data_IF_281710417456
#
_entry.id   IF_281710417456
#
_cell.length_a   1.000
_cell.length_b   1.000
_cell.length_c   1.000
_cell.angle_alpha   90.00
_cell.angle_beta   90.00
_cell.angle_gamma   90.00
#
_symmetry.space_group_name_H-M   'P 1'
#
loop_
_entity.id
_entity.type
_entity.pdbx_description
1 polymer ?
#
# COMPACT_ATOMS: atom_id res chain seq x y z
N UNK A 1 -41.21 10.52 26.48
CA UNK A 1 -40.60 9.31 27.81
C UNK A 1 -39.42 8.91 27.60
N UNK A 2 -39.51 8.30 25.94
CA UNK A 2 -38.21 8.02 25.06
C UNK A 2 -36.99 9.32 25.23
N UNK A 3 -37.43 10.05 25.16
CA UNK A 3 -36.08 11.73 24.94
C UNK A 3 -35.61 11.96 26.15
N UNK A 4 -36.27 11.53 27.55
CA UNK A 4 -35.95 11.59 29.08
C UNK A 4 -34.67 10.74 28.88
N UNK A 5 -35.35 9.58 28.65
CA UNK A 5 -34.28 8.51 28.59
C UNK A 5 -32.84 8.89 28.14
N UNK A 6 -33.09 8.87 27.01
CA UNK A 6 -31.62 9.24 26.23
C UNK A 6 -30.64 10.27 26.93
N UNK A 7 -31.19 11.41 27.32
CA UNK A 7 -31.15 12.20 27.85
C UNK A 7 -30.50 11.53 29.34
N UNK A 8 -30.97 11.33 30.09
CA UNK A 8 -29.87 10.58 31.35
C UNK A 8 -29.30 9.24 31.14
N UNK A 9 -28.98 8.57 29.56
CA UNK A 9 -28.30 7.32 29.29
C UNK A 9 -26.85 8.65 29.13
N UNK A 10 -26.91 9.36 27.72
CA UNK A 10 -25.99 10.40 27.99
C UNK A 10 -25.53 11.03 29.29
N UNK A 11 -26.17 11.68 30.18
CA UNK A 11 -25.41 11.96 31.69
C UNK A 11 -25.08 10.85 32.54
N UNK A 12 -25.31 9.55 32.15
CA UNK A 12 -24.52 8.23 33.04
C UNK A 12 -23.34 8.51 32.55
N UNK A 13 -23.32 8.72 30.65
CA UNK A 13 -22.17 8.25 30.50
C UNK A 13 -20.88 9.40 30.40
N UNK A 14 -21.44 10.24 30.54
CA UNK A 14 -20.66 11.74 30.99
C UNK A 14 -19.92 10.98 31.91
N UNK A 15 -20.73 11.11 33.26
CA UNK A 15 -20.00 10.80 34.43
C UNK A 15 -19.15 9.60 34.65
N UNK A 16 -19.71 8.52 34.07
CA UNK A 16 -18.90 7.34 33.86
C UNK A 16 -17.37 7.39 33.12
N UNK A 17 -17.74 8.14 31.75
CA UNK A 17 -16.25 8.88 30.86
C UNK A 17 -16.23 10.22 30.90
N UNK A 18 -15.41 10.80 32.08
CA UNK A 18 -15.21 12.38 32.26
C UNK A 18 -14.36 13.10 31.10
N UNK A 19 -14.03 11.87 30.26
CA UNK A 19 -12.81 12.35 29.12
C UNK A 19 -13.05 12.01 27.49
N UNK A 20 -14.44 11.63 27.41
CA UNK A 20 -15.40 11.71 26.30
C UNK A 20 -15.07 9.76 25.44
N UNK A 21 -16.02 9.47 24.99
CA UNK A 21 -16.29 8.22 24.20
C UNK A 21 -15.15 8.45 22.90
N UNK A 22 -14.72 9.83 22.19
CA UNK A 22 -14.37 9.99 21.49
C UNK A 22 -12.53 9.66 21.82
N UNK A 23 -12.51 10.53 22.63
CA UNK A 23 -10.84 10.59 22.95
C UNK A 23 -10.25 9.83 23.45
N UNK A 24 -11.04 8.27 23.97
CA UNK A 24 -10.88 6.78 24.41
C UNK A 24 -10.44 6.06 22.95
N UNK A 25 -11.17 6.53 21.94
CA UNK A 25 -11.43 5.49 20.03
C UNK A 25 -10.13 6.43 20.24
N UNK A 26 -9.82 7.74 20.05
CA UNK A 26 -8.74 8.58 19.16
C UNK A 26 -7.53 7.75 20.11
N UNK A 27 -7.35 7.63 21.42
CA UNK A 27 -6.22 6.76 22.41
C UNK A 27 -6.04 5.59 21.81
N UNK A 28 -6.92 4.54 21.80
CA UNK A 28 -7.03 3.54 20.75
C UNK A 28 -6.19 3.43 19.80
N UNK A 29 -7.15 4.06 18.66
CA UNK A 29 -5.97 4.35 17.37
C UNK A 29 -4.53 4.62 16.89
N UNK A 30 -4.19 5.67 17.87
CA UNK A 30 -3.18 6.06 17.90
C UNK A 30 -2.14 4.93 18.48
N UNK A 31 -2.39 4.50 19.51
CA UNK A 31 -1.61 2.99 20.26
C UNK A 31 -1.77 2.06 19.58
N UNK A 32 -3.02 1.57 18.50
CA UNK A 32 -2.56 0.55 17.85
C UNK A 32 -1.59 1.07 16.44
N UNK A 33 -1.44 2.46 15.98
CA UNK A 33 -0.73 2.67 14.82
C UNK A 33 0.53 2.61 15.31
N UNK A 34 1.15 2.74 16.80
CA UNK A 34 2.43 2.88 17.31
C UNK A 34 3.15 1.67 17.35
N UNK A 35 2.12 0.43 17.70
CA UNK A 35 2.52 -0.98 17.77
C UNK A 35 2.58 -0.93 16.38
N UNK A 36 1.95 -0.97 15.22
CA UNK A 36 1.78 -1.63 14.02
C UNK A 36 3.69 -1.52 14.02
N UNK A 37 3.54 -0.43 13.68
CA UNK A 37 5.35 0.29 13.35
C UNK A 37 6.17 -0.70 14.07
N UNK A 38 5.84 -0.55 15.61
CA UNK A 38 7.04 -1.74 16.15
C UNK A 38 6.93 -2.69 15.68
N UNK A 39 6.15 -3.48 15.57
CA UNK A 39 6.25 -5.06 15.06
C UNK A 39 6.37 -5.19 13.99
N UNK A 40 6.37 -4.32 13.12
CA UNK A 40 7.04 -4.33 11.33
C UNK A 40 8.29 -4.18 11.23
N UNK A 41 8.92 -3.10 12.82
CA UNK A 41 10.47 -3.31 12.63
C UNK A 41 11.07 -3.89 13.39
N UNK A 42 10.75 -4.88 14.47
CA UNK A 42 11.40 -5.38 15.45
C UNK A 42 10.50 -6.97 15.00
N UNK A 43 9.41 -6.99 14.69
CA UNK A 43 9.09 -8.86 15.21
C UNK A 43 9.19 -9.25 13.42
N UNK A 44 9.31 -10.85 13.77
CA UNK A 44 8.86 -11.91 12.63
C UNK A 44 7.56 -12.26 11.93
N UNK A 45 7.49 -10.85 10.87
CA UNK A 45 6.01 -10.43 10.31
C UNK A 45 5.62 -10.87 9.14
N UNK A 46 7.25 -11.88 8.57
CA UNK A 46 7.15 -12.27 7.47
C UNK A 46 6.30 -13.38 6.95
N UNK A 47 5.97 -13.87 5.42
CA UNK A 47 5.22 -15.33 5.55
C UNK A 47 6.26 -16.21 5.95
N UNK A 48 5.94 -17.59 6.48
CA UNK A 48 6.76 -18.55 6.84
C UNK A 48 6.87 -19.14 5.83
N UNK A 49 6.00 -19.87 4.57
CA UNK A 49 5.81 -20.68 3.93
C UNK A 49 5.17 -20.12 2.24
N UNK A 50 5.80 -18.24 2.17
CA UNK A 50 5.62 -18.25 0.71
C UNK A 50 6.66 -16.92 0.74
N UNK A 51 6.69 -16.88 -0.54
CA UNK A 51 8.14 -16.03 -0.83
C UNK A 51 7.31 -15.05 -1.90
N UNK A 52 7.59 -13.68 -2.41
CA UNK A 52 6.98 -13.10 -3.60
C UNK A 52 6.74 -14.19 -4.89
N UNK A 53 7.46 -14.88 -5.09
CA UNK A 53 7.59 -15.65 -6.84
C UNK A 53 8.29 -15.00 -7.62
N UNK A 54 9.26 -14.27 -7.46
CA UNK A 54 9.97 -13.46 -8.31
C UNK A 54 11.23 -14.04 -8.48
N UNK A 55 11.39 -15.11 -7.20
CA UNK A 55 12.84 -15.50 -7.25
C UNK A 55 13.18 -16.96 -8.51
N UNK A 56 11.39 -17.09 -8.95
CA UNK A 56 11.29 -17.98 -10.09
C UNK A 56 11.58 -17.58 -11.51
N UNK A 57 11.86 -16.51 -11.54
CA UNK A 57 12.10 -15.58 -12.85
C UNK A 57 13.72 -15.01 -12.78
N UNK A 58 14.12 -15.13 -14.04
CA UNK A 58 15.55 -14.60 -14.45
C UNK A 58 15.08 -14.17 -15.67
N UNK A 59 15.82 -13.13 -16.45
CA UNK A 59 16.11 -12.26 -17.44
C UNK A 59 17.12 -13.13 -18.41
N UNK A 60 16.89 -13.12 -19.59
CA UNK A 60 17.73 -13.87 -20.61
C UNK A 60 18.92 -12.58 -20.57
N UNK A 61 19.66 -13.75 -20.69
CA UNK A 61 21.19 -12.91 -20.56
C UNK A 61 21.13 -11.70 -22.11
N UNK A 62 21.54 -11.02 -22.40
CA UNK A 62 22.31 -10.32 -23.62
C UNK A 62 23.77 -9.99 -23.46
N UNK A 63 24.82 -11.00 -24.21
CA UNK A 63 25.75 -10.42 -23.98
C UNK A 63 26.60 -9.71 -24.96
N UNK A 64 25.70 -9.32 -25.92
CA UNK A 64 26.10 -7.65 -26.85
C UNK A 64 25.07 -6.67 -26.58
N UNK A 65 24.87 -6.06 -25.11
CA UNK A 65 24.24 -5.04 -24.95
C UNK A 65 24.05 -3.69 -26.18
N UNK A 66 25.20 -3.58 -26.64
CA UNK A 66 25.57 -2.30 -27.66
C UNK A 66 24.69 -1.41 -26.96
N UNK A 67 25.05 -0.81 -25.73
CA UNK A 67 24.78 0.78 -24.79
C UNK A 67 25.58 0.58 -23.81
N UNK A 68 25.75 2.23 -23.45
CA UNK A 68 26.63 2.46 -22.30
C UNK A 68 25.96 2.39 -21.07
N UNK A 69 26.53 2.23 -20.40
CA UNK A 69 25.49 1.78 -18.56
C UNK A 69 25.06 3.60 -18.00
N UNK A 70 26.19 4.74 -18.56
CA UNK A 70 26.08 6.02 -18.47
C UNK A 70 23.97 6.07 -19.44
N UNK A 71 24.02 5.66 -20.33
CA UNK A 71 22.91 5.90 -20.86
C UNK A 71 21.18 5.38 -21.16
N UNK A 72 21.37 4.67 -20.21
CA UNK A 72 20.40 4.17 -19.75
C UNK A 72 19.50 5.03 -18.62
N UNK A 73 18.01 5.30 -19.18
CA UNK A 73 17.20 5.98 -18.86
C UNK A 73 15.82 5.18 -17.40
N UNK A 74 15.76 5.34 -16.53
CA UNK A 74 15.46 5.46 -15.81
C UNK A 74 13.73 5.82 -15.76
N UNK A 75 13.72 6.93 -16.58
CA UNK A 75 12.21 8.03 -16.57
C UNK A 75 11.51 6.88 -16.96
N UNK A 76 9.91 7.34 -16.42
CA UNK A 76 8.70 6.74 -16.92
C UNK A 76 7.80 7.47 -16.71
N UNK A 77 6.41 7.20 -16.95
CA UNK A 77 4.92 7.61 -16.73
C UNK A 77 4.22 6.96 -15.61
N UNK A 78 3.81 7.42 -14.77
CA UNK A 78 2.60 6.90 -14.30
C UNK A 78 1.22 7.87 -13.72
N UNK A 79 0.02 7.48 -14.07
CA UNK A 79 -1.22 8.51 -14.41
C UNK A 79 -0.78 9.44 -14.68
N UNK A 80 0.01 9.71 -15.98
CA UNK A 80 -0.09 10.93 -16.66
C UNK A 80 1.23 12.03 -16.33
N UNK A 81 1.74 11.30 -15.50
CA UNK A 81 3.38 12.44 -15.06
C UNK A 81 4.35 11.68 -15.15
N UNK A 82 5.19 12.02 -15.29
CA UNK A 82 6.73 11.83 -16.01
C UNK A 82 6.97 11.49 -14.53
N UNK A 83 7.87 10.60 -14.02
CA UNK A 83 8.38 10.62 -13.13
C UNK A 83 10.27 9.64 -12.97
N UNK A 84 11.01 9.84 -11.67
CA UNK A 84 12.35 9.81 -12.01
C UNK A 84 12.29 8.53 -12.37
N UNK A 85 12.38 7.05 -11.96
CA UNK A 85 12.18 5.65 -11.59
C UNK A 85 10.57 5.04 -11.37
N UNK A 86 10.52 3.71 -11.85
CA UNK A 86 9.57 3.29 -11.51
C UNK A 86 9.32 2.48 -9.93
N UNK A 87 9.76 3.45 -9.75
CA UNK A 87 9.42 3.12 -7.80
C UNK A 87 8.29 3.94 -7.11
N UNK A 88 7.18 3.56 -6.24
CA UNK A 88 6.65 4.57 -5.08
C UNK A 88 6.69 3.72 -3.57
N UNK A 89 7.09 5.26 -3.00
CA UNK A 89 6.81 4.99 -1.76
C UNK A 89 5.72 4.54 -1.23
N UNK A 90 5.42 3.20 -0.92
CA UNK A 90 4.08 2.75 -0.73
C UNK A 90 3.70 3.52 0.82
N UNK A 91 2.07 3.62 0.77
CA UNK A 91 1.36 4.24 2.01
C UNK A 91 2.16 2.81 3.19
N UNK A 92 2.20 4.24 4.59
CA UNK A 92 2.79 2.98 5.59
C UNK A 92 2.12 4.05 6.76
N UNK A 93 2.10 5.04 6.90
CA UNK A 93 1.95 5.69 8.33
C UNK A 93 1.08 6.84 8.59
N UNK A 94 0.50 7.41 9.57
CA UNK A 94 -0.02 8.43 9.64
C UNK A 94 -0.70 8.82 10.88
N UNK A 95 -1.41 10.09 11.44
CA UNK A 95 -2.27 10.08 12.33
C UNK A 95 -2.06 9.62 13.60
N UNK A 96 -0.42 10.28 13.98
CA UNK A 96 0.21 10.13 15.43
C UNK A 96 1.03 11.34 15.50
N UNK A 97 1.60 11.43 16.39
CA UNK A 97 2.42 12.74 17.00
C UNK A 97 3.55 12.48 15.72
N UNK A 98 4.12 11.72 16.20
CA UNK A 98 5.98 10.96 15.33
C UNK A 98 5.46 11.17 14.16
N UNK A 99 4.19 10.38 13.28
CA UNK A 99 4.17 10.48 12.27
C UNK A 99 4.67 11.69 11.26
N UNK A 100 4.36 12.94 11.73
CA UNK A 100 5.02 14.01 10.65
C UNK A 100 6.51 14.00 10.59
N UNK A 101 6.93 13.68 11.36
CA UNK A 101 8.70 13.65 11.04
C UNK A 101 8.95 12.60 10.01
N UNK A 102 8.41 11.49 10.49
CA UNK A 102 8.29 10.27 9.45
C UNK A 102 8.00 10.14 7.88
N UNK A 103 6.69 11.14 7.63
CA UNK A 103 6.26 11.85 6.66
C UNK A 103 7.12 12.54 6.09
N UNK A 104 7.24 13.27 6.54
CA UNK A 104 8.20 14.86 6.26
C UNK A 104 9.32 13.78 5.53
N UNK A 105 10.30 12.99 6.34
CA UNK A 105 11.26 12.38 5.63
C UNK A 105 11.20 11.55 4.33
N UNK A 106 10.19 10.34 4.25
CA UNK A 106 9.32 10.23 3.07
C UNK A 106 9.16 11.09 2.18
N UNK A 107 8.78 12.52 2.09
CA UNK A 107 8.18 13.03 1.53
C UNK A 107 9.95 13.46 0.74
N UNK A 108 10.50 14.53 1.67
CA UNK A 108 12.14 14.68 1.38
C UNK A 108 12.52 13.71 -0.12
N UNK A 109 12.56 12.71 0.50
CA UNK A 109 13.37 11.21 -0.31
C UNK A 109 12.24 11.01 -1.29
N UNK A 110 10.81 11.40 -1.69
CA UNK A 110 10.45 11.56 -2.36
C UNK A 110 10.31 12.39 -3.64
N UNK A 111 10.30 13.73 -3.40
CA UNK A 111 10.94 15.00 -4.13
C UNK A 111 12.30 14.83 -4.21
N UNK A 112 13.65 14.23 -3.89
CA UNK A 112 14.81 14.33 -3.91
C UNK A 112 14.87 12.69 -5.62
N UNK A 113 14.02 11.61 -5.73
CA UNK A 113 14.11 11.10 -6.19
C UNK A 113 13.07 10.93 -7.42
N UNK A 114 12.52 12.14 -7.31
CA UNK A 114 11.33 12.41 -8.26
C UNK A 114 10.30 11.21 -8.62
N UNK A 115 9.73 10.14 -7.14
CA UNK A 115 9.17 9.32 -7.16
C UNK A 115 7.92 9.39 -6.51
N UNK A 116 7.11 8.79 -7.08
CA UNK A 116 5.18 8.75 -6.02
C UNK A 116 5.61 8.60 -4.86
N UNK A 117 4.19 8.86 -3.67
CA UNK A 117 4.43 8.59 -2.59
C UNK A 117 2.55 8.68 -1.84
N UNK A 118 2.13 7.57 -1.17
CA UNK A 118 1.19 7.02 -0.63
C UNK A 118 1.58 7.11 0.81
N UNK A 119 0.62 8.16 1.27
CA UNK A 119 0.70 8.61 2.59
C UNK A 119 -0.35 7.31 3.37
N UNK A 120 0.09 6.93 4.85
CA UNK A 120 -0.87 5.91 5.41
C UNK A 120 -2.43 6.66 5.51
N UNK A 121 -3.20 5.53 5.88
CA UNK A 121 -4.72 5.75 6.55
C UNK A 121 -4.85 7.23 6.88
N UNK A 122 -5.81 8.07 6.01
CA UNK A 122 -6.39 9.02 6.67
C UNK A 122 -7.28 9.21 7.94
N UNK A 123 -8.24 7.91 7.92
CA UNK A 123 -8.87 7.79 9.06
C UNK A 123 -9.09 8.85 9.95
N UNK A 124 -7.84 9.06 10.57
CA UNK A 124 -7.54 9.78 12.13
C UNK A 124 -7.89 11.47 11.77
N UNK A 125 -7.34 11.50 10.48
CA UNK A 125 -7.32 13.13 10.03
C UNK A 125 -9.06 13.40 9.55
N UNK A 126 -9.94 12.68 9.30
CA UNK A 126 -11.38 12.06 9.47
C UNK A 126 -12.38 12.80 10.93
N UNK A 127 -11.47 11.49 11.77
CA UNK A 127 -11.80 11.66 12.88
C UNK A 127 -11.45 12.86 14.03
N UNK A 128 -10.16 13.38 13.56
CA UNK A 128 -9.43 14.14 14.59
C UNK A 128 -9.02 15.08 13.91
N UNK A 129 -9.13 16.54 13.75
CA UNK A 129 -8.72 17.34 13.23
C UNK A 129 -7.16 17.55 13.37
N UNK A 130 -6.67 17.15 15.40
CA UNK A 130 -5.36 17.69 15.38
C UNK A 130 -4.20 16.27 15.08
N UNK A 131 -4.80 16.03 13.87
CA UNK A 131 -4.09 14.37 13.24
C UNK A 131 -3.73 15.00 11.77
N UNK A 132 -4.39 16.26 11.59
CA UNK A 132 -3.95 16.72 10.16
C UNK A 132 -2.50 16.89 9.80
N UNK A 133 -2.15 17.84 10.82
CA UNK A 133 -0.85 18.40 10.70
C UNK A 133 0.59 17.32 10.25
N UNK A 134 0.26 15.68 10.71
CA UNK A 134 1.08 14.89 10.40
C UNK A 134 1.12 14.54 9.23
N UNK A 135 -0.35 14.59 8.13
CA UNK A 135 -0.46 14.27 6.74
C UNK A 135 0.09 15.75 5.89
N UNK A 136 -0.32 16.98 6.40
CA UNK A 136 -0.29 18.05 5.29
C UNK A 136 1.75 18.23 5.40
N UNK A 137 2.06 17.91 6.38
CA UNK A 137 3.72 18.20 6.06
C UNK A 137 4.05 16.93 5.00
N UNK A 138 3.29 16.58 4.44
CA UNK A 138 4.17 15.74 3.19
C UNK A 138 4.01 16.33 1.94
N UNK A 139 3.06 17.20 1.43
CA UNK A 139 2.91 18.01 0.13
C UNK A 139 3.99 19.49 0.99
N UNK A 140 4.40 19.62 2.01
CA UNK A 140 4.99 20.88 1.87
C UNK A 140 6.66 20.36 1.97
N UNK A 141 7.28 18.95 2.08
CA UNK A 141 8.54 18.49 1.88
C UNK A 141 8.67 18.05 0.18
N UNK A 142 7.03 17.87 -0.63
CA UNK A 142 7.24 17.07 -1.49
C UNK A 142 6.54 17.91 -2.64
N UNK A 143 7.13 19.20 -2.61
CA UNK A 143 5.76 20.23 -3.45
C UNK A 143 5.63 19.52 -5.16
N UNK A 144 6.31 18.53 -5.68
CA UNK A 144 6.85 18.47 -6.82
C UNK A 144 6.16 17.20 -7.34
N UNK A 145 6.30 16.12 -6.23
CA UNK A 145 6.08 14.39 -7.09
C UNK A 145 4.57 14.31 -6.59
N UNK A 146 3.94 13.31 -7.37
CA UNK A 146 2.50 12.67 -7.19
C UNK A 146 2.39 12.57 -5.24
N UNK A 147 1.89 12.75 -4.83
CA UNK A 147 0.87 12.25 -3.55
C UNK A 147 -0.20 12.11 -3.51
N UNK A 148 -0.89 10.47 -2.90
CA UNK A 148 -1.74 9.86 -3.28
C UNK A 148 -2.20 9.86 -1.36
N UNK A 149 -3.13 10.29 -0.80
CA UNK A 149 -4.54 10.28 0.09
C UNK A 149 -4.49 8.36 0.00
N UNK A 150 -5.07 8.25 1.43
CA UNK A 150 -5.24 6.99 1.44
C UNK A 150 -6.45 6.44 2.16
N UNK A 151 -7.38 5.59 2.15
CA UNK A 151 -8.63 5.16 3.01
C UNK A 151 -8.49 4.37 2.79
N UNK A 152 -9.61 3.31 4.06
CA UNK A 152 -9.66 1.71 4.21
C UNK A 152 -11.05 1.24 3.60
N UNK A 153 -11.36 0.50 2.82
CA UNK A 153 -12.27 -0.40 2.40
C UNK A 153 -13.19 -0.45 2.90
N UNK A 154 -13.68 -0.55 4.18
CA UNK A 154 -14.56 -0.33 5.87
C UNK A 154 -14.72 1.02 5.78
N UNK A 155 -14.49 2.33 4.89
CA UNK A 155 -14.76 3.45 5.49
C UNK A 155 -15.53 3.34 3.99
N UNK A 156 -14.98 3.51 2.84
CA UNK A 156 -15.78 3.09 1.48
C UNK A 156 -16.93 2.59 1.71
N UNK A 157 -16.90 1.66 2.40
CA UNK A 157 -18.18 0.41 2.72
C UNK A 157 -19.63 1.41 3.47
N UNK A 158 -19.34 2.55 4.20
CA UNK A 158 -20.03 3.00 5.05
C UNK A 158 -20.64 4.68 3.83
N UNK A 159 -19.76 4.44 2.89
CA UNK A 159 -20.06 5.83 2.05
C UNK A 159 -19.65 6.90 2.43
N UNK A 160 -18.78 7.34 2.08
CA UNK A 160 -18.06 8.78 2.15
C UNK A 160 -18.59 10.21 2.09
N UNK A 161 -18.96 11.04 2.46
CA UNK A 161 -19.76 12.26 2.09
C UNK A 161 -18.37 12.72 1.44
N UNK A 162 -18.74 13.84 0.55
CA UNK A 162 -17.79 14.48 -0.75
C UNK A 162 -17.18 15.78 0.29
N UNK A 163 -17.31 16.14 1.55
CA UNK A 163 -16.67 16.76 2.38
C UNK A 163 -15.56 16.56 3.03
N UNK A 164 -15.84 14.38 3.16
CA UNK A 164 -15.00 14.18 4.02
C UNK A 164 -13.79 13.60 2.71
N UNK A 165 -14.34 13.43 1.41
CA UNK A 165 -13.06 13.45 0.27
C UNK A 165 -12.37 14.82 0.10
N UNK A 166 -12.92 15.94 0.19
CA UNK A 166 -12.44 16.88 -0.17
C UNK A 166 -10.85 16.87 0.79
N UNK A 167 -11.44 16.77 2.22
CA UNK A 167 -10.59 17.27 3.46
C UNK A 167 -9.52 16.51 3.58
N UNK A 168 -9.59 15.43 2.76
CA UNK A 168 -8.36 14.25 2.39
C UNK A 168 -7.41 14.83 1.03
N UNK A 169 -8.14 15.23 0.14
CA UNK A 169 -7.81 15.57 -1.19
C UNK A 169 -6.47 17.06 -0.92
N UNK A 170 -7.54 17.64 -0.27
CA UNK A 170 -7.32 19.30 -0.33
C UNK A 170 -6.02 19.27 1.02
N UNK A 171 -6.19 18.38 1.84
CA UNK A 171 -4.93 18.34 2.90
C UNK A 171 -3.53 18.28 2.37
N UNK A 172 -3.43 17.30 1.25
CA UNK A 172 -2.37 16.88 0.42
C UNK A 172 -2.22 17.54 -0.42
N UNK A 173 -3.31 18.55 -1.36
CA UNK A 173 -3.28 18.68 -2.43
C UNK A 173 -2.98 17.37 -3.58
N UNK A 174 -3.68 16.57 -2.89
CA UNK A 174 -3.31 14.59 -3.60
C UNK A 174 -3.45 14.86 -5.13
N UNK A 175 -2.49 13.90 -5.51
CA UNK A 175 -3.13 13.72 -7.05
C UNK A 175 -3.50 12.44 -7.56
N UNK A 176 -4.16 11.81 -6.44
CA UNK A 176 -5.05 10.81 -6.50
C UNK A 176 -5.04 9.96 -5.00
N UNK A 177 -6.19 9.06 -4.89
CA UNK A 177 -6.42 8.83 -3.97
C UNK A 177 -6.53 7.02 -4.11
N UNK A 178 -5.73 6.61 -2.71
CA UNK A 178 -5.28 5.14 -2.40
C UNK A 178 -6.84 4.21 -1.83
N UNK A 179 -7.33 3.56 -2.11
CA UNK A 179 -8.26 2.53 -0.75
C UNK A 179 -7.76 0.72 -0.79
N UNK A 180 -7.07 1.01 0.63
CA UNK A 180 -6.70 0.07 1.11
C UNK A 180 -8.12 -1.29 1.34
N UNK A 181 -7.58 -2.88 0.42
CA UNK A 181 -8.33 -3.82 1.05
C UNK A 181 -7.52 -4.60 2.09
N UNK A 182 -8.00 -4.42 2.87
CA UNK A 182 -7.54 -5.37 4.00
C UNK A 182 -8.00 -6.54 4.97
N UNK A 183 -8.88 -7.20 4.30
CA UNK A 183 -10.01 -7.91 4.81
C UNK A 183 -9.08 -8.98 5.92
N UNK A 184 -8.42 -9.93 4.80
CA UNK A 184 -7.18 -10.76 6.22
C UNK A 184 -7.00 -9.66 6.93
N UNK A 185 -6.46 -8.46 7.33
CA UNK A 185 -5.71 -8.11 8.43
C UNK A 185 -6.67 -7.75 9.55
N UNK A 186 -7.90 -7.17 8.79
CA UNK A 186 -9.60 -7.14 9.90
C UNK A 186 -9.98 -8.17 10.28
N UNK A 187 -9.91 -9.61 9.89
CA UNK A 187 -10.37 -10.66 10.67
C UNK A 187 -9.53 -10.79 11.88
N UNK A 188 -7.81 -10.64 11.67
CA UNK A 188 -7.11 -11.14 12.63
C UNK A 188 -7.16 -9.54 13.44
N UNK A 189 -7.53 -8.79 13.26
CA UNK A 189 -7.32 -7.63 14.40
C UNK A 189 -8.33 -7.69 15.76
N UNK A 190 -7.51 -7.63 16.65
CA UNK A 190 -9.13 -7.57 17.84
C UNK A 190 -10.06 -6.43 17.60
N UNK A 191 -9.89 -5.77 17.12
CA UNK A 191 -11.08 -4.50 16.62
C UNK A 191 -11.40 -4.19 15.25
N UNK A 192 -10.95 -5.50 14.58
CA UNK A 192 -11.55 -4.99 13.15
C UNK A 192 -13.07 -4.97 12.89
N UNK A 193 -13.06 -4.40 11.31
CA UNK A 193 -14.61 -4.41 11.00
C UNK A 193 -14.41 -5.38 9.88
N UNK A 194 -15.08 -6.61 9.70
CA UNK A 194 -15.14 -7.83 9.12
C UNK A 194 -16.07 -7.82 8.12
N UNK A 195 -17.08 -6.38 8.05
CA UNK A 195 -18.15 -6.06 6.85
C UNK A 195 -17.95 -5.26 5.85
N UNK A 196 -17.79 -5.95 4.66
CA UNK A 196 -17.45 -5.66 3.84
C UNK A 196 -18.56 -5.38 2.40
N UNK A 197 -19.53 -5.26 2.89
CA UNK A 197 -20.70 -5.81 1.98
C UNK A 197 -20.69 -3.74 1.29
N UNK A 198 -20.79 -4.02 -0.28
CA UNK A 198 -21.04 -2.74 -0.89
C UNK A 198 -19.95 -2.02 -0.84
N UNK A 199 -18.55 -2.39 -1.11
CA UNK A 199 -17.68 -2.08 -0.89
C UNK A 199 -17.26 -1.87 -2.48
N UNK A 200 -17.96 -2.65 -3.55
CA UNK A 200 -17.94 -2.59 -5.11
C UNK A 200 -18.41 -1.42 -5.23
N UNK A 201 -19.84 -1.49 -5.14
CA UNK A 201 -20.80 -0.42 -5.20
C UNK A 201 -20.79 0.80 -4.86
N UNK A 202 -19.97 1.17 -3.52
CA UNK A 202 -19.61 2.33 -3.33
C UNK A 202 -17.86 2.73 -3.64
N UNK A 203 -17.55 2.05 -4.57
CA UNK A 203 -15.99 2.22 -4.85
C UNK A 203 -16.63 2.89 -6.58
N UNK A 204 -17.46 2.37 -6.76
CA UNK A 204 -17.82 2.76 -7.84
C UNK A 204 -18.61 3.98 -8.28
N UNK A 205 -19.58 3.98 -6.97
CA UNK A 205 -20.14 5.71 -6.96
C UNK A 205 -18.92 6.64 -6.60
N UNK A 206 -18.20 5.90 -5.80
CA UNK A 206 -16.78 7.11 -5.56
C UNK A 206 -15.62 7.15 -7.09
N UNK A 207 -15.58 6.17 -7.63
CA UNK A 207 -14.82 6.92 -8.95
C UNK A 207 -15.49 7.82 -10.38
N UNK A 208 -16.99 8.00 -10.17
CA UNK A 208 -17.75 8.11 -10.82
C UNK A 208 -17.53 9.68 -10.52
N UNK A 209 -17.57 10.07 -9.09
CA UNK A 209 -17.70 11.32 -8.58
C UNK A 209 -16.64 11.91 -7.96
N UNK A 210 -15.45 11.63 -8.11
CA UNK A 210 -13.72 12.02 -7.68
C UNK A 210 -13.38 12.58 -8.70
N UNK A 211 -12.58 13.59 -8.86
CA UNK A 211 -11.46 14.16 -10.06
C UNK A 211 -10.50 13.95 -10.03
N UNK A 212 -10.22 12.41 -9.12
CA UNK A 212 -8.56 12.45 -9.24
C UNK A 212 -8.77 11.00 -9.05
N UNK A 213 -7.49 10.12 -10.09
CA UNK A 213 -7.81 9.09 -10.17
C UNK A 213 -7.74 8.31 -8.93
N UNK A 214 -8.23 7.00 -8.76
CA UNK A 214 -8.66 6.52 -7.56
C UNK A 214 -7.80 4.62 -7.84
N UNK A 215 -7.07 4.54 -7.08
CA UNK A 215 -5.95 2.98 -7.21
C UNK A 215 -6.09 2.48 -5.81
N UNK A 216 -7.07 1.02 -6.43
CA UNK A 216 -6.69 0.16 -5.34
C UNK A 216 -5.85 -0.65 -4.65
N UNK A 217 -5.67 -1.06 -3.41
CA UNK A 217 -4.48 -1.43 -2.92
C UNK A 217 -5.05 -2.83 -1.71
N UNK A 218 -4.67 -3.85 -1.64
CA UNK A 218 -4.20 -5.03 -0.78
C UNK A 218 -2.96 -4.46 0.06
N UNK A 219 -2.57 -4.94 1.15
CA UNK A 219 -2.31 -4.50 2.33
C UNK A 219 -1.01 -6.17 2.54
N UNK A 220 -1.04 -7.17 1.67
CA UNK A 220 -0.26 -8.47 2.09
C UNK A 220 -0.50 -9.66 1.28
N UNK A 221 -1.92 -9.58 1.17
CA UNK A 221 -2.36 -11.34 0.50
C UNK A 221 -2.91 -11.13 -0.75
N UNK A 222 -2.78 -10.23 -1.57
CA UNK A 222 -2.49 -9.78 -3.27
C UNK A 222 -4.58 -9.72 -3.54
N UNK A 223 -4.21 -9.40 -4.96
CA UNK A 223 -5.13 -9.17 -5.46
C UNK A 223 -5.55 -10.39 -7.05
N UNK A 224 -6.31 -11.31 -7.02
CA UNK A 224 -6.96 -12.01 -7.90
C UNK A 224 -7.45 -11.30 -9.10
N UNK A 225 -7.46 -11.73 -10.32
CA UNK A 225 -7.72 -11.80 -11.47
C UNK A 225 -9.18 -11.74 -11.49
N UNK A 226 -10.05 -12.36 -10.63
CA UNK A 226 -12.03 -11.99 -10.72
C UNK A 226 -11.85 -10.65 -9.36
N UNK A 227 -11.01 -10.56 -8.73
CA UNK A 227 -11.29 -8.97 -8.45
C UNK A 227 -10.90 -8.23 -8.74
N UNK A 228 -9.54 -8.30 -9.39
CA UNK A 228 -9.19 -6.85 -10.35
C UNK A 228 -9.97 -6.88 -11.53
N UNK A 229 -10.82 -7.62 -12.06
CA UNK A 229 -11.59 -7.35 -13.06
C UNK A 229 -13.07 -6.21 -12.45
N UNK A 230 -13.68 -6.91 -10.99
CA UNK A 230 -14.31 -6.17 -10.56
C UNK A 230 -13.92 -4.99 -10.31
N UNK A 231 -12.89 -4.62 -9.96
CA UNK A 231 -12.30 -3.15 -9.98
C UNK A 231 -11.74 -2.53 -10.55
N UNK A 232 -11.60 -3.00 -11.64
CA UNK A 232 -11.57 -2.18 -13.07
C UNK A 232 -12.74 -2.19 -13.59
N UNK A 233 -14.07 -2.82 -13.26
CA UNK A 233 -15.43 -2.19 -13.35
C UNK A 233 -16.60 -1.84 -12.88
N UNK A 234 -15.47 -1.24 -11.41
CA UNK A 234 -15.90 -0.17 -10.55
C UNK A 234 -15.07 1.22 -11.17
N UNK A 235 -14.31 1.26 -12.28
CA UNK A 235 -13.90 2.07 -12.91
C UNK A 235 -12.36 2.55 -11.88
N UNK A 236 -11.85 1.82 -11.20
CA UNK A 236 -10.30 1.92 -10.65
C UNK A 236 -9.37 2.52 -11.70
N UNK A 237 -8.47 3.48 -11.63
CA UNK A 237 -6.99 4.07 -12.48
C UNK A 237 -6.10 2.95 -12.02
N UNK A 238 -6.00 2.27 -10.99
CA UNK A 238 -5.01 1.14 -10.78
C UNK A 238 -5.20 0.69 -9.56
N UNK A 239 -4.47 -0.59 -10.13
CA UNK A 239 -4.25 -1.92 -8.73
C UNK A 239 -3.10 -1.83 -8.35
N UNK A 240 -2.74 -1.89 -6.87
CA UNK A 240 -1.67 -1.94 -6.32
C UNK A 240 -1.76 -3.42 -5.98
N UNK A 241 -1.26 -4.41 -6.32
CA UNK A 241 -1.47 -6.04 -6.04
C UNK A 241 -1.12 -6.10 -4.36
N UNK A 242 -0.13 -5.98 -3.96
CA UNK A 242 0.55 -6.09 -2.58
C UNK A 242 0.15 -7.62 -2.05
N UNK A 243 0.92 -8.17 -3.12
CA UNK A 243 1.01 -9.63 -2.94
C UNK A 243 1.87 -10.77 -1.82
N UNK A 244 1.17 -11.33 -1.69
CA UNK A 244 2.34 -12.51 0.16
C UNK A 244 3.74 -12.57 -1.09
N UNK A 245 4.45 -12.74 0.16
CA UNK A 245 6.03 -12.41 0.09
C UNK A 245 6.92 -11.59 1.32
N UNK A 246 6.26 -10.86 1.33
CA UNK A 246 6.45 -9.88 2.22
C UNK A 246 5.91 -10.16 3.81
N UNK A 247 5.46 -8.62 4.38
CA UNK A 247 4.74 -8.50 5.44
C UNK A 247 3.70 -9.22 5.51
N UNK A 248 3.12 -10.26 6.37
CA UNK A 248 1.81 -10.70 6.83
C UNK A 248 1.47 -9.68 7.79
N UNK A 249 0.51 -9.09 7.30
CA UNK A 249 -1.01 -8.43 8.44
C UNK A 249 -1.07 -9.39 9.60
N UNK A 250 -1.94 -10.55 8.96
CA UNK A 250 -2.51 -11.28 9.77
C UNK A 250 -1.24 -11.73 11.26
N UNK A 251 0.28 -12.15 10.81
CA UNK A 251 0.76 -11.97 11.77
C UNK A 251 1.25 -10.98 12.76
N UNK A 252 1.19 -9.65 12.48
CA UNK A 252 1.42 -8.33 13.08
C UNK A 252 -0.24 -8.58 14.00
N UNK A 253 -1.18 -8.61 13.03
CA UNK A 253 -2.22 -8.68 14.67
C UNK A 253 -2.59 -9.78 15.10
N UNK A 254 -2.13 -10.60 14.75
CA UNK A 254 -1.56 -12.54 15.62
C UNK A 254 -1.04 -11.76 17.10
N UNK A 255 0.15 -10.94 16.75
CA UNK A 255 1.35 -10.39 18.02
C UNK A 255 0.44 -9.55 19.06
N UNK A 256 -0.06 -9.01 18.25
CA UNK A 256 -1.25 -8.37 18.93
C UNK A 256 -2.12 -8.65 20.11
N UNK A 257 -2.83 -9.87 19.02
CA UNK A 257 -4.19 -10.11 19.82
C UNK A 257 -3.20 -10.88 20.76
N UNK A 258 -2.27 -11.67 21.19
CA UNK A 258 -1.72 -12.49 21.79
C UNK A 258 -0.93 -11.53 23.14
N UNK A 259 -0.45 -10.22 22.93
CA UNK A 259 -0.28 -9.18 23.59
C UNK A 259 -0.74 -8.97 24.97
N UNK A 260 -2.27 -8.76 24.04
CA UNK A 260 -3.51 -8.66 24.81
C UNK A 260 -3.78 -9.54 25.36
N UNK A 261 -4.39 -10.67 25.19
CA UNK A 261 -5.30 -11.29 25.51
C UNK A 261 -4.16 -12.92 25.72
N UNK A 262 -3.00 -13.00 25.91
CA UNK A 262 -1.90 -14.27 26.18
C UNK A 262 -2.09 -15.07 24.83
N UNK A 263 -2.65 -16.82 25.62
CA UNK A 263 -2.40 -17.77 25.11
C UNK A 263 -3.98 -18.14 24.53
N UNK A 264 -4.77 -17.24 24.74
CA UNK A 264 -6.13 -17.53 24.22
C UNK A 264 -5.54 -17.46 22.31
N UNK A 265 -6.63 -18.58 21.87
CA UNK A 265 -6.82 -18.60 20.29
C UNK A 265 -8.03 -18.84 19.62
N UNK A 266 -8.67 -18.08 18.74
CA UNK A 266 -8.98 -17.65 18.05
C UNK A 266 -10.12 -18.88 16.78
N UNK A 267 -8.86 -19.23 16.51
CA UNK A 267 -8.44 -20.27 15.30
C UNK A 267 -7.89 -21.39 15.81
N UNK A 268 -8.01 -22.99 15.57
CA UNK A 268 -7.17 -23.94 15.59
C UNK A 268 -6.06 -24.13 15.38
N UNK A 269 -5.38 -24.36 15.50
CA UNK A 269 -3.59 -24.17 15.10
C UNK A 269 -3.78 -24.45 13.93
N UNK A 270 -4.11 -25.91 13.12
CA UNK A 270 -3.92 -26.03 11.88
C UNK A 270 -4.23 -24.74 10.98
N UNK A 271 -5.85 -24.63 11.70
CA UNK A 271 -6.01 -23.47 10.62
C UNK A 271 -5.47 -22.23 10.84
N UNK A 272 -4.93 -21.65 11.91
CA UNK A 272 -4.26 -20.73 12.15
C UNK A 272 -2.79 -20.37 11.32
N UNK A 273 -2.08 -21.36 11.03
CA UNK A 273 -0.77 -21.64 10.64
C UNK A 273 -1.04 -21.35 9.22
N UNK A 274 -2.26 -22.18 8.61
CA UNK A 274 -2.54 -21.57 6.75
C UNK A 274 -3.18 -20.12 7.22
N UNK A 275 -3.84 -19.90 7.57
CA UNK A 275 -4.40 -17.83 7.79
C UNK A 275 -3.41 -17.54 7.97
N UNK A 276 -2.06 -17.54 8.80
CA UNK A 276 -0.82 -16.31 8.36
C UNK A 276 -0.02 -16.45 7.47
N UNK A 277 -0.52 -17.83 6.50
CA UNK A 277 -0.47 -17.80 5.49
C UNK A 277 -0.59 -17.46 3.60
N UNK A 278 -2.06 -16.96 4.47
CA UNK A 278 -2.86 -16.75 3.49
C UNK A 278 -2.40 -16.02 2.29
N UNK A 279 -2.47 -15.76 1.59
CA UNK A 279 -2.75 -14.83 0.42
C UNK A 279 -2.16 -15.85 -0.99
N UNK A 280 -1.77 -14.43 -2.30
CA UNK A 280 -1.40 -14.71 -3.44
C UNK A 280 -0.16 -14.10 -3.30
N UNK A 281 1.32 -14.93 -4.04
CA UNK A 281 2.58 -14.58 -4.35
C UNK A 281 2.17 -13.32 -5.29
N UNK A 282 3.52 -12.26 -5.12
CA UNK A 282 3.31 -10.73 -5.87
C UNK A 282 3.12 -11.46 -7.19
N UNK A 283 4.49 -11.96 -7.78
CA UNK A 283 4.06 -12.13 -9.31
C UNK A 283 3.32 -13.09 -9.77
N UNK A 284 2.31 -13.98 -8.94
CA UNK A 284 1.08 -14.48 -9.49
C UNK A 284 0.09 -13.61 -9.89
N UNK A 285 0.35 -12.38 -9.00
CA UNK A 285 -0.92 -11.70 -8.62
C UNK A 285 -0.44 -10.72 -10.50
N UNK A 286 0.81 -10.34 -10.79
CA UNK A 286 1.16 -9.96 -11.95
C UNK A 286 0.52 -10.29 -12.95
N UNK A 287 1.23 -11.75 -12.97
CA UNK A 287 0.41 -12.73 -14.05
C UNK A 287 -0.75 -12.81 -14.53
N UNK A 288 -1.62 -13.28 -13.66
CA UNK A 288 -3.14 -13.53 -13.71
C UNK A 288 -3.92 -11.69 -14.74
N UNK A 289 -3.09 -10.98 -13.65
CA UNK A 289 -3.77 -9.32 -14.05
C UNK A 289 -3.27 -9.31 -15.53
N UNK A 290 -1.98 -10.02 -15.52
CA UNK A 290 -1.38 -9.44 -17.23
C UNK A 290 -2.04 -9.95 -18.10
N UNK A 291 -2.97 -11.47 -17.91
CA UNK A 291 -3.37 -12.55 -18.91
C UNK A 291 -5.08 -11.83 -18.73
N UNK A 292 -5.56 -11.28 -17.61
CA UNK A 292 -6.76 -10.77 -17.63
C UNK A 292 -6.53 -9.19 -18.92
N UNK A 293 -5.55 -9.32 -18.69
CA UNK A 293 -5.77 -7.81 -19.63
C UNK A 293 -5.48 -7.94 -20.57
N UNK A 294 -4.99 -8.77 -21.54
CA UNK A 294 -4.69 -9.85 -22.72
C UNK A 294 -6.09 -10.32 -23.50
N UNK A 295 -6.94 -10.83 -22.45
CA UNK A 295 -8.11 -11.28 -22.79
C UNK A 295 -9.30 -10.13 -23.02
N UNK A 296 -9.06 -8.89 -22.45
CA UNK A 296 -9.58 -7.73 -22.67
C UNK A 296 -8.89 -6.58 -22.79
N UNK A 297 -9.09 -6.05 -23.77
CA UNK A 297 -8.40 -4.93 -24.60
C UNK A 297 -8.82 -3.75 -23.70
N UNK A 298 -10.06 -3.67 -23.23
CA UNK A 298 -10.70 -2.76 -22.74
C UNK A 298 -10.27 -2.15 -20.90
N UNK A 299 -9.04 -3.20 -20.95
CA UNK A 299 -8.33 -2.98 -19.52
C UNK A 299 -6.89 -2.43 -19.46
N UNK A 300 -6.64 -2.32 -21.10
CA UNK A 300 -5.22 -2.24 -21.04
C UNK A 300 -4.57 -1.06 -20.50
N UNK A 301 -5.34 0.14 -20.14
CA UNK A 301 -4.78 1.60 -19.42
C UNK A 301 -5.14 1.48 -18.02
N UNK A 302 -5.49 0.10 -17.45
CA UNK A 302 -5.41 0.27 -16.34
C UNK A 302 -3.88 -0.10 -15.69
N UNK A 303 -3.26 0.87 -14.67
CA UNK A 303 -2.13 0.90 -14.20
C UNK A 303 -2.06 -0.21 -13.01
N UNK A 304 -0.85 -1.36 -13.31
CA UNK A 304 -0.65 -2.02 -11.96
C UNK A 304 0.65 -1.76 -11.53
N UNK A 305 0.59 -1.74 -9.81
CA UNK A 305 1.34 -1.50 -9.06
C UNK A 305 1.95 -2.94 -8.53
N UNK A 306 3.33 -2.96 -8.65
CA UNK A 306 3.80 -4.27 -7.80
C UNK A 306 4.21 -4.01 -6.74
N UNK A 307 3.57 -4.38 -5.59
CA UNK A 307 4.11 -4.35 -4.23
C UNK A 307 3.66 -5.45 -3.36
N UNK A 308 4.53 -5.48 -2.27
CA UNK A 308 4.74 -6.91 -1.43
C UNK A 308 5.64 -7.76 -1.45
N UNK A 309 6.66 -7.52 -0.73
CA UNK A 309 8.43 -8.44 -1.07
C UNK A 309 9.08 -7.48 -1.44
N UNK A 310 9.07 -6.35 -2.25
CA UNK A 310 9.87 -5.95 -2.81
C UNK A 310 11.11 -5.35 -2.19
N UNK A 311 11.90 -5.83 -2.14
CA UNK A 311 13.40 -5.60 -1.50
C UNK A 311 14.21 -5.03 -2.22
N UNK A 312 14.60 -4.82 -3.63
CA UNK A 312 16.09 -4.73 -4.54
C UNK A 312 15.27 -4.33 -5.61
N UNK A 313 16.26 -4.00 -6.81
CA UNK A 313 16.13 -3.57 -8.14
C UNK A 313 15.68 -4.31 -9.02
N UNK A 314 16.35 -5.88 -8.38
CA UNK A 314 16.10 -6.95 -9.63
C UNK A 314 14.69 -6.98 -9.23
N UNK A 315 14.27 -6.82 -8.16
CA UNK A 315 12.51 -7.01 -7.82
C UNK A 315 11.76 -6.47 -8.77
N UNK A 316 12.15 -5.33 -9.05
CA UNK A 316 11.87 -3.72 -9.68
C UNK A 316 12.11 -4.55 -10.99
N UNK A 317 12.96 -4.86 -11.37
CA UNK A 317 13.18 -5.41 -13.20
C UNK A 317 12.18 -6.49 -13.17
N UNK A 318 12.12 -7.67 -12.68
CA UNK A 318 11.03 -8.67 -12.78
C UNK A 318 9.90 -7.92 -12.64
N UNK A 319 9.36 -6.82 -11.57
CA UNK A 319 7.91 -6.56 -11.52
C UNK A 319 7.33 -5.80 -12.80
N UNK A 320 8.07 -4.97 -13.27
CA UNK A 320 8.06 -4.58 -14.65
C UNK A 320 8.02 -5.51 -15.95
N UNK A 321 8.64 -6.38 -16.09
CA UNK A 321 8.57 -7.23 -16.98
C UNK A 321 7.24 -8.43 -17.18
N UNK A 322 6.84 -8.57 -15.76
CA UNK A 322 5.47 -9.22 -15.42
C UNK A 322 4.27 -8.55 -15.74
N UNK A 323 4.96 -7.29 -15.90
CA UNK A 323 3.63 -6.19 -16.42
C UNK A 323 2.90 -5.35 -15.43
N UNK A 324 4.17 -5.15 -14.29
CA UNK A 324 3.27 -3.83 -13.83
C UNK A 324 4.06 -2.69 -14.45
N UNK A 325 3.41 -1.67 -14.28
CA UNK A 325 4.16 -0.31 -14.53
C UNK A 325 5.05 0.43 -13.40
N UNK A 326 4.82 -0.01 -12.20
CA UNK A 326 5.26 0.41 -11.23
C UNK A 326 5.67 -0.53 -10.44
N UNK A 327 7.16 -0.56 -9.37
CA UNK A 327 7.12 -1.41 -8.23
C UNK A 327 6.55 -0.38 -7.08
N UNK A 328 6.24 -1.14 -5.83
CA UNK A 328 6.16 0.04 -4.50
C UNK A 328 6.64 -0.95 -3.31
N UNK A 329 7.24 -0.56 -2.00
CA UNK A 329 7.73 -0.98 -0.91
C UNK A 329 7.42 -0.07 0.41
N UNK A 330 6.75 -0.91 1.22
CA UNK A 330 6.31 -0.14 2.50
C UNK A 330 7.50 -0.83 3.58
N UNK A 331 7.32 -2.20 4.37
CA UNK A 331 8.10 -2.37 5.22
C UNK A 331 9.74 -2.35 4.81
N UNK A 332 10.07 -2.73 3.92
CA UNK A 332 11.64 -1.96 3.49
C UNK A 332 12.23 -0.76 3.50
N UNK A 333 11.51 0.21 3.28
CA UNK A 333 11.39 1.42 2.83
C UNK A 333 11.48 2.10 4.30
N UNK A 334 10.53 1.57 5.68
CA UNK A 334 10.25 2.36 7.02
C UNK A 334 11.65 1.33 7.94
N UNK A 335 12.10 -0.13 7.33
CA UNK A 335 13.20 -0.26 8.10
C UNK A 335 14.38 0.79 7.88
N UNK A 336 14.56 0.79 6.46
CA UNK A 336 15.44 1.70 5.81
C UNK A 336 15.68 3.50 6.59
N UNK A 337 14.16 3.89 6.70
CA UNK A 337 13.82 5.40 7.10
C UNK A 337 14.32 5.02 8.63
N UNK A 338 14.03 4.17 9.19
CA UNK A 338 14.50 3.74 10.71
C UNK A 338 16.18 3.31 11.18
N UNK A 339 16.45 3.09 10.19
CA UNK A 339 18.15 3.02 10.21
C UNK A 339 19.03 4.21 9.80
N UNK A 340 18.01 5.07 8.94
CA UNK A 340 19.13 6.11 8.62
C UNK A 340 19.39 6.14 7.31
N UNK A 341 19.43 5.10 6.64
CA UNK A 341 20.07 3.94 5.33
C UNK A 341 18.97 4.77 3.82
N UNK A 342 17.43 5.55 3.98
CA UNK A 342 16.56 5.35 3.34
C UNK A 342 16.83 6.06 2.16
N UNK A 343 17.75 7.11 1.50
CA UNK A 343 18.32 7.59 0.23
C UNK A 343 19.46 6.42 -0.26
N UNK A 344 20.63 5.68 0.39
CA UNK A 344 21.40 5.05 0.18
C UNK A 344 21.17 3.70 -0.53
N UNK A 345 19.62 3.65 -0.04
CA UNK A 345 18.93 1.92 -0.40
C UNK A 345 18.04 2.34 -1.62
N UNK A 346 17.83 3.47 -1.76
CA UNK A 346 17.13 3.29 -2.93
C UNK A 346 17.88 4.03 -4.26
N UNK A 347 19.49 4.59 -4.11
CA UNK A 347 20.04 4.64 -4.81
C UNK A 347 20.73 3.61 -5.18
N UNK A 348 21.07 2.56 -4.53
CA UNK A 348 21.78 0.79 -4.63
C UNK A 348 20.24 0.50 -5.39
N UNK A 349 18.95 0.35 -5.36
CA UNK A 349 17.70 -0.13 -6.02
C UNK A 349 18.01 0.29 -7.30
N UNK A 350 18.02 1.59 -7.75
CA UNK A 350 17.93 2.04 -9.05
C UNK A 350 19.70 1.78 -10.03
N UNK A 351 20.35 1.51 -8.85
CA UNK A 351 21.73 1.25 -9.54
C UNK A 351 21.61 -0.43 -9.90
N UNK A 352 21.07 -1.25 -9.27
CA UNK A 352 20.78 -2.70 -9.40
C UNK A 352 19.69 -3.04 -10.62
N UNK A 353 18.79 -1.74 -10.87
CA UNK A 353 17.97 -1.98 -11.64
C UNK A 353 18.46 -1.28 -13.02
N UNK A 354 19.45 -0.29 -13.26
CA UNK A 354 20.53 -0.08 -14.36
C UNK A 354 20.86 -1.53 -14.81
N UNK A 355 21.58 -2.04 -13.71
CA UNK A 355 22.38 -3.28 -14.11
C UNK A 355 21.56 -4.25 -14.81
N UNK A 356 20.09 -4.57 -14.29
CA UNK A 356 19.96 -5.36 -15.21
C UNK A 356 19.20 -4.83 -16.81
N UNK A 357 18.99 -3.91 -16.26
CA UNK A 357 18.63 -3.05 -18.20
C UNK A 357 20.12 -3.25 -18.91
N UNK A 358 21.43 -2.91 -18.31
CA UNK A 358 22.13 -2.70 -18.81
C UNK A 358 22.74 -4.16 -19.77
N UNK A 359 22.18 -5.53 -18.53
CA UNK A 359 22.62 -6.87 -19.42
C UNK A 359 21.96 -7.47 -19.70
N UNK A 360 20.43 -7.27 -19.95
CA UNK A 360 19.43 -7.08 -20.66
C UNK A 360 19.30 -6.53 -22.26
N UNK A 361 20.27 -5.50 -22.63
CA UNK A 361 20.50 -4.55 -23.51
C UNK A 361 19.14 -3.63 -23.39
N UNK A 362 18.72 -2.85 -22.51
CA UNK A 362 17.36 -2.16 -22.27
C UNK A 362 18.10 -0.82 -22.09
N UNK A 363 18.02 0.38 -22.84
CA UNK A 363 18.26 1.87 -22.76
C UNK A 363 16.76 2.43 -22.02
N UNK A 364 15.86 1.89 -22.16
CA UNK A 364 14.91 2.71 -20.91
C UNK A 364 13.62 1.54 -20.60
N UNK A 365 13.05 2.09 -19.47
CA UNK A 365 11.81 1.47 -18.79
C UNK A 365 10.92 1.04 -19.74
N UNK A 366 10.52 0.76 -20.79
CA UNK A 366 9.71 0.29 -21.85
C UNK A 366 10.35 -0.73 -22.62
N UNK A 367 11.59 -0.54 -23.04
CA UNK A 367 12.08 -1.82 -24.11
C UNK A 367 12.69 -3.35 -22.45
N UNK A 368 12.89 -2.49 -20.99
CA UNK A 368 13.16 -4.02 -19.95
C UNK A 368 11.61 -4.40 -19.75
N UNK A 369 10.21 -3.94 -20.05
CA UNK A 369 8.88 -4.42 -19.19
C UNK A 369 8.76 -5.50 -20.92
N UNK A 370 9.86 -5.19 -22.26
CA UNK A 370 9.25 -6.14 -23.16
C UNK A 370 10.49 -7.17 -23.39
N UNK A 371 11.02 -6.95 -21.99
CA UNK A 371 12.68 -8.22 -22.23
C UNK A 371 11.82 -9.65 -21.90
N UNK A 372 12.15 -10.45 -22.14
CA UNK A 372 12.22 -11.94 -21.92
C UNK A 372 12.33 -12.63 -20.71
N UNK A 373 11.74 -13.08 -19.57
CA UNK A 373 11.41 -13.64 -18.64
C UNK A 373 11.58 -15.48 -18.52
N UNK A 374 12.78 -15.97 -18.13
CA UNK A 374 12.86 -17.25 -18.35
C UNK A 374 12.27 -18.11 -16.97
N UNK A 375 11.55 -18.98 -16.74
CA UNK A 375 11.35 -19.76 -15.46
C UNK A 375 12.46 -20.75 -15.21
N UNK A 376 13.20 -20.72 -13.58
CA UNK A 376 13.91 -21.36 -13.50
C UNK A 376 13.38 -22.83 -13.14
N UNK A 377 13.96 -23.80 -13.90
CA UNK A 377 14.06 -25.34 -13.90
C UNK A 377 14.47 -25.92 -12.17
#
# INVERSE_FOLDING_TARGET
MLCLIALIYKQILKEIFPNGMSDRLNNITIERKQSHVEICLNGDVAFSHKTTGLERFEFEHNALPELSFSDIDLTTTFLGKKIGAPLMLSSMTGGFHEAASLNQRLAEVAEHFNIPLGVGSMRPALENPSCRSSFAVTRKFAPSVQIFANIGASEIAKGLTESEINIMLELLEADGLIVHLNAAQELFQPEGNTDFRHVIEQLALLTNNISVPVIVKEVGCGISATSARQLIEAGVSGIDVAGAGGLSWQKVEEIRYRKQFGHETRFSQPALDELLNWGIPTAQCLIDIRELKKGHPEFRDIEIIASGGIQCGTDIAKSLALGAQLAASARYILKALHESALEKNIDSWLNDLRAVMFLTGAATIEELRNKRLIIKQ
#
